data_IF_234258038265
#
_entry.id   IF_234258038265
#
_cell.length_a   1.000
_cell.length_b   1.000
_cell.length_c   1.000
_cell.angle_alpha   90.00
_cell.angle_beta   90.00
_cell.angle_gamma   90.00
#
_symmetry.space_group_name_H-M   'P 1'
#
loop_
_entity.id
_entity.type
_entity.pdbx_description
1 polymer ?
#
# COMPACT_ATOMS: atom_id res chain seq x y z
N UNK A 1 -16.95 25.54 -5.70
CA UNK A 1 -16.35 24.88 -6.59
C UNK A 1 -14.99 24.84 -6.83
N UNK A 2 -14.32 25.46 -6.12
CA UNK A 2 -12.64 25.61 -6.49
C UNK A 2 -12.21 24.30 -5.85
N UNK A 3 -12.67 24.10 -4.19
CA UNK A 3 -12.02 23.16 -3.63
C UNK A 3 -12.41 21.88 -4.28
N UNK A 4 -13.63 21.61 -4.61
CA UNK A 4 -13.70 20.06 -5.15
C UNK A 4 -12.92 19.76 -6.36
N UNK A 5 -12.59 20.62 -7.23
CA UNK A 5 -12.42 20.46 -8.51
C UNK A 5 -10.32 19.88 -8.09
N UNK A 6 -10.05 20.67 -6.91
CA UNK A 6 -8.86 20.40 -6.61
C UNK A 6 -8.39 19.06 -5.65
N UNK A 7 -10.25 19.03 -5.14
CA UNK A 7 -9.62 17.65 -4.41
C UNK A 7 -9.84 16.64 -5.42
N UNK A 8 -10.57 16.39 -6.57
CA UNK A 8 -10.44 15.39 -7.84
C UNK A 8 -9.56 15.34 -8.74
N UNK A 9 -8.82 16.81 -8.76
CA UNK A 9 -7.56 17.15 -8.87
C UNK A 9 -6.34 15.89 -8.58
N UNK A 10 -6.12 16.51 -7.46
CA UNK A 10 -5.40 15.49 -6.39
C UNK A 10 -5.17 14.00 -6.53
N UNK A 11 -7.00 13.22 -6.29
CA UNK A 11 -7.22 11.94 -6.34
C UNK A 11 -6.77 10.98 -8.23
N UNK A 12 -6.79 11.84 -8.95
CA UNK A 12 -6.31 11.80 -10.12
C UNK A 12 -5.07 11.40 -10.36
N UNK A 13 -4.06 12.57 -9.37
CA UNK A 13 -2.35 12.16 -9.09
C UNK A 13 -2.48 10.92 -8.65
N UNK A 14 -3.25 10.52 -7.35
CA UNK A 14 -2.90 9.54 -6.26
C UNK A 14 -3.11 7.89 -7.24
N UNK A 15 -4.35 8.14 -8.04
CA UNK A 15 -4.41 6.82 -8.78
C UNK A 15 -3.34 6.31 -9.71
N UNK A 16 -2.32 7.79 -10.25
CA UNK A 16 -1.53 7.61 -10.99
C UNK A 16 -0.06 6.62 -10.35
N UNK A 17 -0.26 7.36 -8.97
CA UNK A 17 1.11 6.95 -8.65
C UNK A 17 1.29 5.75 -7.21
N UNK A 18 -0.82 5.33 -7.22
CA UNK A 18 -1.02 4.39 -6.16
C UNK A 18 -1.89 3.09 -6.84
N UNK A 19 -1.32 2.45 -7.48
CA UNK A 19 -2.23 1.56 -8.38
C UNK A 19 -3.30 0.53 -7.50
N UNK A 20 -4.44 0.54 -7.54
CA UNK A 20 -5.22 -0.85 -6.90
C UNK A 20 -4.74 -1.56 -7.75
N UNK A 21 -4.82 -2.50 -7.20
CA UNK A 21 -5.08 -4.44 -8.09
C UNK A 21 -6.24 -5.04 -6.94
N UNK A 22 -6.78 -5.93 -7.96
CA UNK A 22 -7.49 -7.36 -7.27
C UNK A 22 -6.70 -8.77 -6.63
N UNK A 23 -7.04 -8.48 -5.46
CA UNK A 23 -6.48 -9.89 -4.61
C UNK A 23 -7.40 -10.79 -4.24
N UNK A 24 -7.14 -11.94 -4.18
CA UNK A 24 -7.95 -12.89 -3.23
C UNK A 24 -7.20 -13.10 -1.84
N UNK A 25 -7.79 -12.11 -1.14
CA UNK A 25 -7.65 -12.45 0.45
C UNK A 25 -8.52 -12.83 1.58
N UNK A 26 -8.53 -13.96 2.34
CA UNK A 26 -9.79 -14.76 2.86
C UNK A 26 -10.47 -15.36 2.02
N UNK A 27 -10.62 -15.66 0.76
CA UNK A 27 -11.13 -16.60 -0.02
C UNK A 27 -12.06 -15.14 -0.79
N UNK A 28 -12.11 -13.78 -0.76
CA UNK A 28 -13.27 -12.67 -1.31
C UNK A 28 -11.72 -12.10 -2.31
N UNK A 29 -12.53 -12.16 -3.14
CA UNK A 29 -11.53 -10.49 -3.90
C UNK A 29 -12.09 -9.38 -3.40
N UNK A 30 -10.68 -8.92 -2.88
CA UNK A 30 -10.93 -7.79 -2.35
C UNK A 30 -9.89 -6.85 -3.31
N UNK A 31 -10.15 -5.52 -2.90
CA UNK A 31 -9.12 -4.41 -3.78
C UNK A 31 -8.15 -4.30 -2.82
N UNK A 32 -6.55 -4.03 -3.34
CA UNK A 32 -4.99 -4.07 -2.55
C UNK A 32 -4.15 -2.71 -3.31
N UNK A 33 -3.77 -2.38 -2.37
CA UNK A 33 -2.42 -2.04 -2.75
C UNK A 33 -1.00 -2.32 -2.66
N UNK A 34 -0.05 -2.14 -3.60
CA UNK A 34 1.91 -2.29 -3.22
C UNK A 34 1.54 -1.29 -2.07
N UNK A 35 2.06 -2.51 -1.28
CA UNK A 35 2.50 -1.39 0.32
C UNK A 35 3.95 -0.48 -0.36
N UNK A 36 4.80 -1.22 -0.79
CA UNK A 36 6.07 -0.69 -1.63
C UNK A 36 6.23 1.00 -2.36
N UNK A 37 4.70 0.72 -3.00
CA UNK A 37 4.37 2.18 -3.75
C UNK A 37 3.69 2.67 -2.89
N UNK A 38 2.99 2.95 -1.90
CA UNK A 38 2.56 3.02 -0.60
C UNK A 38 3.41 3.71 0.18
N UNK A 39 4.80 3.30 0.19
CA UNK A 39 5.56 3.42 1.14
C UNK A 39 6.37 4.84 0.52
N UNK A 40 6.80 4.76 -0.78
CA UNK A 40 7.40 5.70 -1.44
C UNK A 40 6.21 6.71 -1.47
N UNK A 41 5.08 6.70 -1.80
CA UNK A 41 4.21 8.09 -1.47
C UNK A 41 4.28 9.04 -0.16
N UNK A 42 4.20 8.01 0.24
CA UNK A 42 4.26 8.29 2.02
C UNK A 42 5.37 9.45 2.22
N UNK A 43 6.47 9.03 1.57
CA UNK A 43 7.89 9.94 1.80
C UNK A 43 8.63 8.89 3.10
N UNK A 44 8.65 8.04 3.55
CA UNK A 44 9.21 7.19 4.25
C UNK A 44 10.63 7.39 4.13
N UNK A 45 10.76 7.44 5.34
CA UNK A 45 12.36 7.67 5.35
C UNK A 45 13.32 6.29 5.62
N UNK A 46 12.23 5.66 6.72
CA UNK A 46 13.35 4.47 7.03
C UNK A 46 12.96 3.47 5.79
N UNK A 47 14.29 2.22 6.19
CA UNK A 47 14.02 0.77 5.07
C UNK A 47 12.31 0.44 4.67
N UNK A 48 11.91 0.16 3.22
CA UNK A 48 10.60 -0.68 3.36
C UNK A 48 10.72 -2.07 4.24
N UNK A 49 11.71 -3.10 4.17
CA UNK A 49 11.09 -4.34 5.20
C UNK A 49 11.02 -4.12 6.59
N UNK A 50 11.85 -3.22 7.23
CA UNK A 50 11.88 -2.66 8.21
C UNK A 50 10.48 -1.99 8.76
N UNK A 51 10.43 -0.56 7.86
CA UNK A 51 9.02 -0.40 7.91
C UNK A 51 7.77 -1.06 7.76
N UNK A 52 7.47 -1.91 7.11
CA UNK A 52 6.52 -2.94 6.85
C UNK A 52 6.45 -3.61 8.19
N UNK A 53 7.84 -4.82 8.46
CA UNK A 53 7.59 -5.33 9.53
C UNK A 53 7.08 -4.56 10.89
N UNK A 54 7.65 -3.48 11.04
CA UNK A 54 7.33 -2.35 12.30
C UNK A 54 5.82 -2.61 12.38
N UNK A 55 5.35 -1.98 11.22
CA UNK A 55 3.74 -1.48 11.28
C UNK A 55 3.23 -2.71 11.07
N UNK A 56 3.10 -3.68 10.76
CA UNK A 56 2.49 -5.18 10.92
C UNK A 56 2.62 -5.27 12.13
N UNK A 57 4.05 -5.53 13.23
CA UNK A 57 4.04 -5.93 14.76
C UNK A 57 3.27 -4.93 15.42
N UNK A 58 2.90 -3.59 14.89
CA UNK A 58 2.42 -2.66 15.98
C UNK A 58 1.32 -2.23 15.82
N UNK A 59 0.41 -2.45 14.51
CA UNK A 59 -0.81 -2.96 14.74
C UNK A 59 -1.70 -3.86 14.86
N UNK A 60 -0.94 -5.14 14.53
CA UNK A 60 -1.44 -6.62 15.07
C UNK A 60 -2.03 -6.68 13.73
N UNK A 61 -1.80 -6.21 12.40
CA UNK A 61 -1.79 -6.55 10.58
C UNK A 61 -2.00 -8.56 10.66
N UNK A 62 -2.31 -9.16 10.18
CA UNK A 62 -2.98 -10.58 10.03
C UNK A 62 -2.59 -10.79 8.61
N UNK A 63 -1.48 -11.78 8.01
CA UNK A 63 -1.31 -11.96 6.46
C UNK A 63 -2.63 -12.94 6.47
N UNK A 64 -3.00 -12.91 5.24
CA UNK A 64 -4.50 -13.29 4.54
C UNK A 64 -5.25 -12.78 4.93
N UNK A 65 -5.70 -11.51 5.84
CA UNK A 65 -6.59 -11.00 6.02
C UNK A 65 -6.49 -9.60 5.70
N UNK A 66 -5.14 -8.62 6.40
CA UNK A 66 -4.57 -7.20 6.23
C UNK A 66 -3.90 -7.43 4.87
N UNK A 67 -3.27 -8.32 4.64
CA UNK A 67 -2.44 -8.27 3.61
C UNK A 67 -1.87 -9.31 2.94
N UNK A 68 -0.99 -9.52 1.88
CA UNK A 68 -0.39 -10.78 1.34
C UNK A 68 0.52 -10.77 0.97
N UNK A 69 1.33 -11.46 0.81
CA UNK A 69 2.71 -11.76 0.58
C UNK A 69 2.79 -12.54 -0.76
N UNK A 70 3.58 -11.66 -1.68
CA UNK A 70 4.10 -12.59 -2.82
C UNK A 70 5.51 -12.35 -3.27
N UNK A 71 6.25 -13.83 -3.09
CA UNK A 71 7.72 -14.00 -3.67
C UNK A 71 7.84 -14.40 -4.76
N UNK A 72 8.48 -13.56 -6.00
CA UNK A 72 8.89 -13.95 -7.20
C UNK A 72 9.08 -15.82 -7.10
N UNK A 73 8.54 -15.97 -8.50
CA UNK A 73 8.60 -17.80 -8.54
C UNK A 73 10.33 -18.21 -8.58
N UNK A 74 10.99 -19.04 -7.60
CA UNK A 74 11.80 -19.30 -7.74
C UNK A 74 12.18 -20.39 -9.04
N UNK A 75 12.48 -19.85 -10.07
CA UNK A 75 12.76 -20.28 -11.06
C UNK A 75 13.88 -20.26 -11.81
N UNK A 76 14.68 -18.79 -12.02
CA UNK A 76 15.57 -18.22 -12.74
C UNK A 76 16.60 -18.80 -11.92
N UNK A 77 17.99 -19.41 -12.60
CA UNK A 77 19.24 -19.94 -11.87
C UNK A 77 20.19 -18.76 -12.10
N UNK A 78 19.63 -17.54 -11.62
CA UNK A 78 20.71 -16.27 -11.40
C UNK A 78 21.40 -15.97 -10.39
N UNK A 79 22.13 -16.03 -9.89
CA UNK A 79 22.91 -16.23 -8.55
C UNK A 79 23.07 -14.40 -8.61
N UNK A 80 22.27 -13.57 -6.87
CA UNK A 80 22.38 -12.66 -7.01
C UNK A 80 21.11 -12.10 -6.50
N UNK A 81 20.74 -11.83 -5.44
CA UNK A 81 20.49 -10.63 -4.46
C UNK A 81 18.88 -10.17 -4.45
N UNK A 82 17.85 -11.03 -5.16
CA UNK A 82 16.64 -9.96 -5.25
C UNK A 82 15.50 -10.92 -5.39
N UNK A 83 15.41 -11.34 -4.56
CA UNK A 83 14.24 -12.38 -4.04
C UNK A 83 12.89 -10.92 -3.23
N UNK A 84 12.87 -10.09 -3.53
CA UNK A 84 12.51 -9.07 -2.88
C UNK A 84 10.60 -9.37 -2.63
N UNK A 85 10.19 -9.63 -1.80
CA UNK A 85 8.87 -10.05 -1.42
C UNK A 85 7.87 -8.98 -1.94
N UNK A 86 6.89 -8.70 -2.49
CA UNK A 86 5.92 -7.98 -2.38
C UNK A 86 5.04 -8.12 -1.55
N UNK A 87 4.41 -6.64 -0.89
CA UNK A 87 3.56 -6.98 -0.20
C UNK A 87 2.15 -6.35 -0.75
N UNK A 88 1.16 -7.02 -0.75
CA UNK A 88 -0.40 -6.51 -0.93
C UNK A 88 -1.11 -6.22 0.30
N UNK A 89 -1.22 -4.92 0.28
CA UNK A 89 -2.14 -4.79 1.34
C UNK A 89 -3.91 -4.07 1.20
N UNK A 90 -4.69 -4.35 2.18
CA UNK A 90 -6.09 -4.47 1.30
C UNK A 90 -6.51 -3.03 1.74
N UNK A 91 -7.20 -2.16 1.56
CA UNK A 91 -7.55 -0.54 1.16
C UNK A 91 -7.39 -0.20 3.28
N UNK A 92 -8.48 -1.03 3.46
CA UNK A 92 -8.43 -0.87 5.45
C UNK A 92 -6.67 -0.60 5.74
N UNK A 93 -6.08 -1.71 5.60
CA UNK A 93 -5.09 -1.79 6.21
C UNK A 93 -4.10 -0.26 5.61
N UNK A 94 -3.91 0.52 4.19
CA UNK A 94 -3.21 1.20 3.47
C UNK A 94 -4.25 2.74 4.37
N UNK A 95 -5.55 2.77 4.82
CA UNK A 95 -6.23 3.98 5.49
C UNK A 95 -5.27 4.05 6.80
N UNK A 96 -5.27 2.62 7.23
CA UNK A 96 -4.16 3.23 8.28
C UNK A 96 -2.71 3.58 8.23
N UNK A 97 -2.08 2.92 7.32
CA UNK A 97 -0.73 3.60 7.57
C UNK A 97 -0.51 4.61 6.76
N UNK A 98 -1.25 4.96 5.94
CA UNK A 98 -1.68 6.62 5.63
C UNK A 98 -1.74 7.42 6.71
N UNK A 99 -2.50 6.86 7.79
CA UNK A 99 -2.87 7.96 8.71
C UNK A 99 -1.83 7.70 9.95
N UNK A 100 -0.99 6.84 10.01
CA UNK A 100 0.00 6.76 11.11
C UNK A 100 1.19 7.58 10.86
N UNK A 101 1.84 7.53 9.53
CA UNK A 101 2.68 8.29 9.03
C UNK A 101 2.81 10.12 9.13
N UNK A 102 1.61 10.03 9.22
CA UNK A 102 1.39 11.87 9.41
C UNK A 102 1.44 12.75 8.56
N UNK A 103 2.14 12.00 7.61
CA UNK A 103 2.66 13.12 6.06
C UNK A 103 1.80 13.82 5.54
N UNK A 104 1.81 14.78 4.39
CA UNK A 104 0.25 16.03 3.92
C UNK A 104 0.13 14.73 2.88
N UNK A 105 1.06 13.73 1.89
CA UNK A 105 0.54 12.79 1.44
C UNK A 105 0.15 11.72 1.80
N UNK A 106 0.21 11.28 2.94
CA UNK A 106 -0.95 10.45 3.89
C UNK A 106 -1.98 11.04 3.76
N UNK A 107 -2.13 12.05 3.93
CA UNK A 107 -4.10 12.73 4.29
C UNK A 107 -4.30 12.72 2.67
N UNK A 108 -3.59 12.95 1.96
CA UNK A 108 -4.01 12.31 0.26
C UNK A 108 -4.74 11.14 0.00
N UNK A 109 -3.20 10.37 0.45
CA UNK A 109 -3.79 8.73 0.27
C UNK A 109 -4.77 8.38 0.85
N UNK A 110 -5.07 8.55 2.58
CA UNK A 110 -6.25 8.21 3.08
C UNK A 110 -7.18 8.82 2.37
N UNK A 111 -7.28 9.96 1.53
CA UNK A 111 -8.54 10.76 0.83
C UNK A 111 -8.76 9.90 0.13
N UNK A 112 -7.64 9.44 -1.00
CA UNK A 112 -8.25 8.69 -2.26
C UNK A 112 -8.45 7.52 -2.04
N UNK A 113 -7.96 6.77 -0.77
CA UNK A 113 -8.49 5.12 -0.77
C UNK A 113 -9.90 5.14 0.17
N UNK A 114 -10.66 6.00 0.06
CA UNK A 114 -11.77 6.37 0.58
C UNK A 114 -12.69 6.89 -0.15
N UNK A 115 -12.42 7.16 -1.33
CA UNK A 115 -13.08 7.27 -2.38
C UNK A 115 -13.14 5.66 -3.39
N UNK A 116 -12.04 4.91 -3.17
CA UNK A 116 -12.04 3.96 -3.77
C UNK A 116 -12.52 2.73 -2.95
N UNK A 117 -13.47 2.94 -2.21
CA UNK A 117 -13.96 1.81 -1.48
C UNK A 117 -15.54 1.83 -1.70
#
# INVERSE_FOLDING_TARGET
>A
MVVVLNYQFENSIMKGLIPLAQRFIAGTSTRTVSARKLHEVLGVGRDFTNWIRSRIQQYGFVENQDFIVCSPKRGSKQRGGHNAKEHYVTLDMAKELAMVERSDKGREARRYFIECE
#
